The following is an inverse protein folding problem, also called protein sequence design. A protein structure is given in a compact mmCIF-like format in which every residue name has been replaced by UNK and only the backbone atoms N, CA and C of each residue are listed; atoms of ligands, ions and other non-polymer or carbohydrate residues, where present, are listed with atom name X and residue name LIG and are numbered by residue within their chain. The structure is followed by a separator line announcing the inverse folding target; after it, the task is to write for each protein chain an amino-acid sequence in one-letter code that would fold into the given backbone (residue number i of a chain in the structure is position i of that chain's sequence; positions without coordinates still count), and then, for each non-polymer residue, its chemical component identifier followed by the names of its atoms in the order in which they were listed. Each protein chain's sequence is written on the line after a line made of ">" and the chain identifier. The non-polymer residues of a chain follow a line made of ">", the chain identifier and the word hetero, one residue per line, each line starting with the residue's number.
data_IF_687037012195
#
_entry.id   IF_687037012195
#
_cell.length_a   1.000
_cell.length_b   1.000
_cell.length_c   1.000
_cell.angle_alpha   90.00
_cell.angle_beta   90.00
_cell.angle_gamma   90.00
#
_symmetry.space_group_name_H-M   'P 1'
#
loop_
_entity.id
_entity.type
_entity.pdbx_description
1 polymer ?
#
# COMPACT_ATOMS: atom_id res chain seq x y z
N UNK A 1 -0.92 4.97 -21.13
CA UNK A 1 -1.31 6.41 -20.90
C UNK A 1 -2.10 6.73 -19.72
N UNK A 2 -2.81 5.93 -19.34
CA UNK A 2 -3.93 6.34 -17.78
C UNK A 2 -3.37 6.10 -16.89
N UNK A 3 -2.06 5.07 -16.52
CA UNK A 3 -1.57 5.22 -15.38
C UNK A 3 -0.31 6.19 -15.15
N UNK A 4 0.10 6.96 -16.15
CA UNK A 4 1.24 8.03 -16.17
C UNK A 4 0.51 9.28 -15.84
N UNK A 5 -1.02 9.38 -16.11
CA UNK A 5 -1.66 10.52 -15.69
C UNK A 5 -2.39 10.32 -14.37
N UNK A 6 -2.13 9.42 -14.10
CA UNK A 6 -2.76 8.97 -12.36
C UNK A 6 -1.73 9.57 -11.44
N UNK A 7 -0.50 8.86 -11.85
CA UNK A 7 0.89 9.36 -11.21
C UNK A 7 1.02 10.73 -11.33
N UNK A 8 1.01 11.72 -12.49
CA UNK A 8 1.17 13.06 -12.63
C UNK A 8 0.20 13.56 -11.65
N UNK A 9 -1.08 13.19 -11.51
CA UNK A 9 -2.23 13.32 -10.92
C UNK A 9 -1.82 13.60 -9.40
N UNK A 10 -1.43 12.34 -8.69
CA UNK A 10 -0.71 12.18 -7.58
C UNK A 10 0.42 13.11 -6.92
N UNK A 11 1.39 13.25 -7.91
CA UNK A 11 2.43 14.24 -7.72
C UNK A 11 2.16 15.63 -7.39
N UNK A 12 0.97 16.14 -8.31
CA UNK A 12 0.74 17.64 -8.47
C UNK A 12 -0.37 17.50 -6.91
N UNK A 13 -0.67 16.44 -6.67
CA UNK A 13 -0.91 16.75 -5.55
C UNK A 13 -0.62 16.65 -4.02
N UNK A 14 0.23 15.67 -4.16
CA UNK A 14 1.25 15.71 -2.92
C UNK A 14 2.14 16.83 -3.25
N UNK A 15 2.44 17.55 -4.17
CA UNK A 15 3.01 19.23 -3.95
C UNK A 15 2.85 19.70 -3.81
N UNK A 16 0.53 20.09 -3.70
CA UNK A 16 0.45 20.97 -3.33
C UNK A 16 -0.40 20.70 -1.85
N UNK A 17 -0.09 19.70 -1.46
CA UNK A 17 -0.40 19.30 0.35
C UNK A 17 0.74 19.30 0.94
N UNK A 18 1.72 18.79 0.49
CA UNK A 18 3.49 18.89 0.99
C UNK A 18 3.99 20.59 1.12
N UNK A 19 3.25 21.89 0.52
CA UNK A 19 3.85 22.85 0.40
C UNK A 19 3.85 23.58 2.00
N UNK A 20 3.40 23.16 2.91
CA UNK A 20 3.57 23.47 4.50
C UNK A 20 4.57 22.68 4.89
N UNK A 21 5.55 23.04 5.29
CA UNK A 21 6.92 22.09 6.32
C UNK A 21 5.99 21.34 7.42
N UNK A 22 5.03 22.08 8.11
CA UNK A 22 3.97 21.70 8.79
C UNK A 22 4.01 20.44 9.20
N UNK A 23 3.00 20.45 7.34
CA UNK A 23 2.52 19.50 7.34
C UNK A 23 2.95 18.22 6.79
N UNK A 24 4.34 18.29 5.94
CA UNK A 24 5.08 17.04 5.73
C UNK A 24 5.60 16.75 7.30
N UNK A 25 6.20 17.20 8.48
CA UNK A 25 6.36 17.00 9.56
C UNK A 25 5.34 16.17 9.91
N UNK A 26 4.51 16.84 10.73
CA UNK A 26 2.69 15.86 10.93
C UNK A 26 2.84 14.62 9.87
N UNK A 27 3.23 14.59 8.78
CA UNK A 27 2.85 13.35 8.19
C UNK A 27 3.93 12.20 7.94
N UNK A 28 5.41 13.00 8.07
CA UNK A 28 6.23 11.78 8.31
C UNK A 28 6.07 11.30 10.07
N UNK A 29 5.51 11.98 11.28
CA UNK A 29 5.09 11.16 12.40
C UNK A 29 3.58 10.84 11.77
N UNK A 30 2.27 11.05 11.57
CA UNK A 30 1.75 10.12 11.45
C UNK A 30 2.23 8.90 10.31
N UNK A 31 3.08 8.83 9.75
CA UNK A 31 3.07 7.37 9.07
C UNK A 31 3.94 6.91 9.92
N UNK A 32 4.58 7.51 10.48
CA UNK A 32 5.59 6.33 11.77
C UNK A 32 5.22 5.91 12.90
N UNK A 33 4.46 5.95 13.11
CA UNK A 33 3.16 5.73 14.13
C UNK A 33 1.84 4.84 13.63
N UNK A 34 0.94 5.51 12.52
CA UNK A 34 0.30 4.21 12.27
C UNK A 34 0.48 3.23 11.20
N UNK A 35 1.67 3.61 10.61
CA UNK A 35 2.57 2.13 9.92
C UNK A 35 2.82 1.33 10.88
N UNK A 36 3.64 1.74 11.88
CA UNK A 36 3.96 0.57 13.31
C UNK A 36 2.47 0.11 13.55
N UNK A 37 1.47 0.76 13.91
CA UNK A 37 0.50 -0.19 14.65
C UNK A 37 -0.33 -0.78 13.63
N UNK A 38 0.05 -0.34 12.29
CA UNK A 38 -0.88 -1.34 11.37
C UNK A 38 -0.11 -2.07 10.69
N UNK A 39 1.24 -2.76 11.01
CA UNK A 39 2.15 -3.83 10.86
C UNK A 39 2.38 -4.41 12.38
N UNK A 40 1.54 -3.96 13.52
CA UNK A 40 1.34 -4.65 14.90
C UNK A 40 -0.37 -5.33 14.41
N UNK A 41 -0.82 -4.58 13.74
CA UNK A 41 -2.69 -5.70 13.50
C UNK A 41 -2.56 -7.00 12.36
N UNK A 42 -2.10 -6.39 11.43
CA UNK A 42 -2.34 -7.22 10.47
C UNK A 42 -0.95 -8.47 10.69
N UNK A 43 0.16 -7.87 11.21
CA UNK A 43 1.06 -9.53 11.40
C UNK A 43 1.81 -9.39 9.94
N UNK A 44 2.79 -10.41 10.31
CA UNK A 44 3.86 -10.63 8.87
C UNK A 44 3.38 -11.05 8.11
N UNK A 45 2.41 -11.88 8.19
CA UNK A 45 2.13 -13.08 7.43
C UNK A 45 2.08 -13.16 6.34
N UNK A 46 0.87 -11.97 6.06
CA UNK A 46 0.95 -11.47 4.83
C UNK A 46 0.79 -10.36 3.97
N UNK A 47 2.12 -9.64 3.50
CA UNK A 47 2.77 -8.57 3.58
C UNK A 47 2.14 -8.07 2.18
N UNK A 48 1.27 -8.55 1.25
CA UNK A 48 1.03 -8.52 0.01
C UNK A 48 -0.22 -7.25 -0.13
N UNK A 49 -1.33 -7.04 0.64
CA UNK A 49 -2.02 -5.65 0.46
C UNK A 49 -1.27 -4.49 1.01
N UNK A 50 -0.11 -4.95 1.75
CA UNK A 50 0.40 -3.35 2.20
C UNK A 50 1.71 -3.27 1.64
N UNK A 51 2.70 -4.28 1.08
CA UNK A 51 3.80 -3.70 0.62
C UNK A 51 3.62 -2.86 -0.87
N UNK A 52 4.13 -1.61 -0.60
CA UNK A 52 4.07 -0.86 -1.83
C UNK A 52 4.76 -1.59 -2.98
N UNK A 53 5.82 -2.16 -2.32
CA UNK A 53 6.90 -2.99 -3.72
C UNK A 53 6.38 -3.96 -4.16
N UNK A 54 5.42 -5.12 -3.81
CA UNK A 54 4.29 -5.69 -4.54
C UNK A 54 3.44 -5.43 -5.18
N UNK A 55 2.83 -4.30 -4.55
CA UNK A 55 1.72 -3.56 -5.58
C UNK A 55 2.47 -3.05 -6.83
N UNK A 56 3.47 -2.12 -6.98
CA UNK A 56 3.96 -2.05 -7.51
C UNK A 56 4.07 -2.75 -9.11
N UNK A 57 5.08 -4.09 -8.61
CA UNK A 57 5.53 -5.19 -9.43
C UNK A 57 4.02 -5.60 -10.24
N UNK A 58 2.80 -6.17 -9.49
CA UNK A 58 1.59 -6.13 -10.20
C UNK A 58 1.22 -5.10 -10.98
N UNK A 59 1.34 -3.81 -10.78
CA UNK A 59 1.08 -2.96 -11.96
C UNK A 59 1.77 -3.25 -13.36
N UNK A 60 3.13 -3.42 -12.85
CA UNK A 60 4.04 -3.44 -13.88
C UNK A 60 4.22 -4.07 -14.58
N UNK A 61 3.94 -5.68 -13.73
CA UNK A 61 4.26 -6.82 -14.71
C UNK A 61 2.69 -7.68 -14.99
N UNK A 62 1.53 -6.91 -14.81
CA UNK A 62 0.35 -7.65 -15.19
C UNK A 62 0.46 -8.81 -14.18
N UNK A 63 0.37 -8.73 -12.93
CA UNK A 63 -0.16 -9.26 -11.75
C UNK A 63 1.36 -9.41 -10.97
N UNK A 64 1.79 -10.04 -10.07
CA UNK A 64 2.98 -10.58 -9.58
C UNK A 64 2.41 -11.91 -8.19
N UNK A 65 3.63 -12.83 -8.11
CA UNK A 65 3.48 -13.89 -7.22
C UNK A 65 4.83 -13.35 -5.63
N UNK A 66 4.72 -13.10 -5.06
CA UNK A 66 5.66 -13.23 -3.45
C UNK A 66 5.23 -14.02 -2.40
N UNK A 67 6.05 -14.19 -1.60
CA UNK A 67 6.82 -15.08 -0.45
C UNK A 67 5.24 -14.43 0.88
N UNK A 68 4.57 -16.03 1.13
CA UNK A 68 3.43 -15.73 1.95
C UNK A 68 3.86 -16.78 3.41
N UNK A 69 4.29 -16.17 4.45
CA UNK A 69 4.77 -17.35 5.86
C UNK A 69 3.45 -18.04 5.90
N UNK A 70 3.72 -19.62 5.45
CA UNK A 70 2.50 -20.20 5.72
C UNK A 70 2.11 -20.02 7.38
N UNK A 71 0.57 -20.47 7.59
CA UNK A 71 0.59 -20.52 9.29
C UNK A 71 1.26 -21.79 9.82
N UNK A 72 1.53 -21.60 11.30
CA UNK A 72 2.00 -22.78 11.89
C UNK A 72 1.50 -24.47 11.67
N UNK A 73 0.12 -24.28 11.80
CA UNK A 73 -0.38 -25.64 10.78
C UNK A 73 -0.11 -26.29 9.92
N UNK A 74 0.34 -25.71 9.13
CA UNK A 74 1.23 -26.18 7.78
C UNK A 74 3.00 -27.02 7.75
N UNK A 75 2.91 -26.74 8.87
CA UNK A 75 4.25 -27.66 9.75
C UNK A 75 4.22 -28.89 10.17
N UNK A 76 4.57 -29.57 9.76
CA UNK A 76 4.91 -31.25 10.46
C UNK A 76 6.40 -31.66 10.69
N UNK A 77 6.84 -31.56 11.70
CA UNK A 77 8.65 -32.11 11.70
C UNK A 77 9.13 -31.15 11.14
N UNK A 78 9.33 -29.89 11.22
CA UNK A 78 9.81 -29.20 10.23
C UNK A 78 10.37 -29.61 8.97
N UNK A 79 9.06 -29.77 8.38
CA UNK A 79 8.37 -30.02 7.07
C UNK A 79 7.31 -28.80 6.66
N UNK A 80 7.56 -28.11 5.51
CA UNK A 80 6.45 -27.67 5.07
C UNK A 80 5.67 -28.92 4.03
N UNK A 81 4.19 -29.46 4.80
CA UNK A 81 2.79 -30.21 3.63
C UNK A 81 2.25 -29.26 2.86
N UNK A 82 2.89 -29.08 1.83
CA UNK A 82 2.83 -28.42 0.29
C UNK A 82 1.26 -29.14 -0.22
N UNK A 83 0.74 -29.37 0.36
CA UNK A 83 -0.59 -30.64 -0.53
C UNK A 83 -2.13 -30.05 0.23
N UNK A 84 -1.86 -28.86 0.81
CA UNK A 84 -3.11 -27.93 1.01
C UNK A 84 -3.03 -26.48 0.52
N UNK A 85 -4.04 -25.63 -0.50
CA UNK A 85 -3.83 -24.62 -1.22
C UNK A 85 -3.36 -23.61 0.13
N UNK A 86 -3.93 -23.62 1.06
CA UNK A 86 -4.28 -22.95 2.38
C UNK A 86 -2.38 -22.54 2.83
N UNK A 87 -1.70 -23.69 2.63
CA UNK A 87 -0.44 -23.83 3.05
C UNK A 87 0.30 -23.58 2.05
N UNK A 88 0.35 -22.76 0.83
CA UNK A 88 1.20 -22.16 -0.10
C UNK A 88 2.41 -20.90 0.68
N UNK A 89 3.08 -20.97 0.18
CA UNK A 89 4.14 -20.30 0.50
C UNK A 89 4.01 -19.13 -0.86
N UNK A 90 3.23 -18.87 -1.30
CA UNK A 90 3.18 -17.81 -2.69
C UNK A 90 1.89 -17.48 -2.80
N UNK A 91 2.09 -15.92 -2.37
CA UNK A 91 0.29 -15.60 -3.20
C UNK A 91 0.43 -14.45 -3.80
N UNK A 92 -0.62 -14.60 -4.51
CA UNK A 92 -0.26 -13.88 -5.98
C UNK A 92 -1.41 -12.15 -6.00
N UNK A 93 -0.76 -11.27 -6.55
CA UNK A 93 -1.14 -10.18 -6.49
C UNK A 93 -1.70 -9.93 -8.34
N UNK A 94 -3.22 -9.56 -8.54
CA UNK A 94 -3.77 -9.15 -10.05
C UNK A 94 -2.55 -7.77 -9.93
N UNK A 95 -3.07 -7.35 -11.17
CA UNK A 95 -3.26 -6.39 -11.94
C UNK A 95 -3.88 -5.31 -11.41
N UNK A 96 -5.35 -5.71 -11.11
CA UNK A 96 -6.26 -4.98 -10.17
C UNK A 96 -6.09 -4.88 -9.02
N UNK A 97 -5.69 -5.51 -8.25
CA UNK A 97 -5.52 -5.73 -6.96
C UNK A 97 -4.38 -4.36 -6.37
N UNK A 98 -3.02 -4.15 -7.56
CA UNK A 98 -2.70 -3.37 -7.57
C UNK A 98 -2.91 -1.80 -7.56
N UNK A 99 -3.47 -1.77 -9.03
CA UNK A 99 -4.20 -0.63 -8.81
C UNK A 99 -5.34 -0.07 -8.17
N UNK A 100 -6.00 -1.08 -7.21
CA UNK A 100 -6.75 -0.90 -6.49
C UNK A 100 -5.89 -0.13 -5.03
N UNK A 101 -5.26 -0.82 -4.90
CA UNK A 101 -3.86 -0.39 -3.73
C UNK A 101 -3.51 1.10 -4.14
N UNK A 102 -3.22 1.84 -5.05
CA UNK A 102 -2.64 2.64 -5.54
C UNK A 102 -3.60 4.04 -5.88
N UNK A 103 -4.88 3.15 -6.18
CA UNK A 103 -6.25 4.09 -6.59
C UNK A 103 -6.83 4.58 -5.31
N UNK A 104 -6.61 3.71 -4.18
CA UNK A 104 -7.25 4.33 -2.76
C UNK A 104 -6.00 5.73 -2.49
N UNK A 105 -4.81 5.38 -2.21
CA UNK A 105 -3.73 5.80 -1.71
C UNK A 105 -3.48 7.37 -3.04
N UNK A 106 -3.79 7.59 -4.15
CA UNK A 106 -4.07 8.46 -4.87
C UNK A 106 -5.73 9.29 -4.42
N UNK A 107 -6.55 8.60 -3.99
CA UNK A 107 -8.32 9.03 -3.94
C UNK A 107 -7.53 9.88 -2.29
N UNK A 108 -6.82 9.48 -1.25
CA UNK A 108 -6.76 9.44 -0.03
C UNK A 108 -6.10 11.29 -0.38
N UNK A 109 -4.84 11.09 -0.84
CA UNK A 109 -3.93 12.10 -0.85
C UNK A 109 -5.11 13.44 -1.62
N UNK A 110 -5.55 13.41 -2.92
CA UNK A 110 -6.48 13.94 -3.80
C UNK A 110 -7.19 14.55 -2.68
N UNK A 111 -8.36 13.91 -1.91
CA UNK A 111 -9.00 14.72 -1.10
C UNK A 111 -8.68 15.48 -0.20
N UNK A 112 -7.46 14.90 1.08
CA UNK A 112 -6.59 15.85 1.74
C UNK A 112 -6.05 16.80 1.07
N UNK A 113 -5.32 17.08 -0.40
CA UNK A 113 -4.94 17.88 -0.91
C UNK A 113 -6.07 18.94 -1.22
N UNK A 114 -7.58 18.87 -1.92
CA UNK A 114 -8.66 19.47 -1.82
C UNK A 114 -9.05 20.69 -0.49
N UNK A 115 -8.91 19.51 0.57
CA UNK A 115 -9.70 19.60 1.80
C UNK A 115 -8.38 20.51 2.24
N UNK A 116 -7.20 21.04 2.38
CA UNK A 116 -6.26 21.48 2.57
C UNK A 116 -6.06 23.20 2.00
N UNK A 117 -6.54 22.92 0.59
CA UNK A 117 -7.09 24.01 -0.04
C UNK A 117 -8.36 24.79 0.64
N UNK A 118 -9.63 24.20 0.34
CA UNK A 118 -10.39 24.32 1.35
C UNK A 118 -10.63 25.56 2.45
N UNK A 119 -9.32 25.08 3.29
CA UNK A 119 -9.62 25.79 4.90
C UNK A 119 -8.32 27.11 4.67
N UNK A 120 -7.83 26.72 3.50
CA UNK A 120 -7.24 28.40 3.56
C UNK A 120 -7.76 29.04 2.41
N UNK A 121 -8.50 29.57 1.90
CA UNK A 121 -9.17 30.11 0.70
C UNK A 121 -10.44 31.02 1.67
N UNK A 122 -10.78 30.64 2.94
CA UNK A 122 -11.56 31.31 3.82
C UNK A 122 -10.82 32.52 4.51
N UNK A 123 -11.17 33.49 4.18
CA UNK A 123 -10.37 34.96 4.86
C UNK A 123 -11.23 35.03 6.55
#
# INVERSE_FOLDING_TARGET
>A
AGIAAAAALGGYALTMLSRSTVFSLGLLFGVSVAGGLLLATIGPRDPGPVDPTINAQAVIADGTTYYVEPPDKCYRDNSLFDTDPDCSAQGARSLGEGLAHYGVLLGVVGVASVGSFRRRDVP
#
